data_IF_587502697583
#
_entry.id   IF_587502697583
#
_cell.length_a   1.000
_cell.length_b   1.000
_cell.length_c   1.000
_cell.angle_alpha   90.00
_cell.angle_beta   90.00
_cell.angle_gamma   90.00
#
_symmetry.space_group_name_H-M   'P 1'
#
loop_
_entity.id
_entity.type
_entity.pdbx_description
1 polymer ?
#
# COMPACT_ATOMS: atom_id res chain seq x y z
N UNK A 1 9.75 -3.42 -35.12
CA UNK A 1 10.70 -4.85 -35.19
C UNK A 1 11.13 -4.43 -34.23
N UNK A 2 11.49 -5.71 -33.55
CA UNK A 2 12.66 -5.26 -31.97
C UNK A 2 13.68 -5.74 -32.19
N UNK A 3 14.70 -4.87 -31.46
CA UNK A 3 15.99 -4.85 -32.10
C UNK A 3 16.76 -5.61 -30.69
N UNK A 4 18.04 -6.22 -30.71
CA UNK A 4 18.70 -6.97 -29.72
C UNK A 4 19.51 -5.66 -29.21
N UNK A 5 19.51 -5.88 -27.67
CA UNK A 5 20.60 -4.93 -26.85
C UNK A 5 21.75 -5.30 -27.03
N UNK A 6 22.90 -4.47 -27.21
CA UNK A 6 24.07 -4.36 -27.13
C UNK A 6 24.69 -4.97 -25.45
N UNK A 7 26.08 -5.30 -25.29
CA UNK A 7 26.10 -5.56 -24.10
C UNK A 7 26.31 -4.34 -23.30
N UNK A 8 26.69 -2.84 -23.37
CA UNK A 8 26.44 -1.45 -22.73
C UNK A 8 25.75 -1.57 -22.42
N UNK A 9 24.42 -1.91 -23.24
CA UNK A 9 23.19 -1.62 -23.18
C UNK A 9 22.08 -2.27 -21.73
N UNK A 10 22.73 -3.57 -22.05
CA UNK A 10 22.55 -4.66 -21.00
C UNK A 10 23.23 -4.33 -19.41
N UNK A 11 24.22 -3.88 -19.55
CA UNK A 11 24.48 -3.48 -17.92
C UNK A 11 24.40 -2.96 -17.72
N UNK A 12 24.08 -1.31 -18.24
CA UNK A 12 22.80 -0.44 -17.82
C UNK A 12 22.06 -0.59 -17.23
N UNK A 13 21.02 -1.48 -17.97
CA UNK A 13 19.94 -1.73 -17.42
C UNK A 13 19.68 -2.68 -16.24
N UNK A 14 20.63 -3.83 -16.04
CA UNK A 14 21.31 -4.61 -14.62
C UNK A 14 21.24 -4.08 -13.81
N UNK A 15 21.59 -2.29 -13.57
CA UNK A 15 21.59 -1.19 -12.74
C UNK A 15 20.17 -0.63 -12.59
N UNK A 16 19.98 -0.42 -13.80
CA UNK A 16 18.75 0.91 -13.58
C UNK A 16 17.62 -0.28 -12.80
N UNK A 17 17.48 -1.08 -13.80
CA UNK A 17 16.04 -1.87 -13.15
C UNK A 17 15.78 -2.18 -11.29
N UNK A 18 17.17 -2.91 -10.65
CA UNK A 18 17.09 -2.56 -9.40
C UNK A 18 16.62 -1.55 -8.41
N UNK A 19 17.68 -0.44 -9.22
CA UNK A 19 17.52 1.17 -8.41
C UNK A 19 15.81 1.81 -8.62
N UNK A 20 15.66 1.62 -9.81
CA UNK A 20 14.32 1.71 -9.78
C UNK A 20 13.30 1.33 -9.28
N UNK A 21 13.52 -0.27 -8.93
CA UNK A 21 12.60 -1.13 -7.50
C UNK A 21 12.92 -0.59 -6.50
N UNK A 22 14.01 -0.09 -5.93
CA UNK A 22 14.39 0.52 -4.62
C UNK A 22 13.60 1.84 -4.42
N UNK A 23 14.02 2.90 -5.53
CA UNK A 23 13.37 4.23 -5.77
C UNK A 23 11.99 4.04 -5.20
N UNK A 24 11.14 3.20 -5.95
CA UNK A 24 9.55 3.04 -6.13
C UNK A 24 9.47 2.85 -4.61
N UNK A 25 10.05 1.68 -4.14
CA UNK A 25 10.21 0.91 -2.70
C UNK A 25 9.66 2.53 -1.39
N UNK A 26 11.16 3.18 -2.01
CA UNK A 26 11.66 4.08 -1.15
C UNK A 26 10.50 5.42 -1.16
N UNK A 27 9.69 5.70 -2.42
CA UNK A 27 8.81 6.76 -2.52
C UNK A 27 9.79 7.81 -3.06
N UNK A 28 10.84 7.40 -3.87
CA UNK A 28 11.94 8.35 -4.56
C UNK A 28 11.31 8.57 -5.93
N UNK A 29 10.41 9.69 -5.87
CA UNK A 29 10.07 9.81 -7.67
C UNK A 29 11.06 10.89 -8.27
N UNK A 30 12.15 11.56 -7.77
CA UNK A 30 12.88 11.90 -8.37
C UNK A 30 13.93 11.38 -9.13
N UNK A 31 14.28 10.37 -8.34
CA UNK A 31 15.23 9.10 -8.37
C UNK A 31 14.63 8.60 -9.39
N UNK A 32 12.81 8.06 -9.37
CA UNK A 32 12.56 7.39 -10.24
C UNK A 32 12.33 7.70 -11.48
N UNK A 33 12.56 8.86 -11.37
CA UNK A 33 11.50 10.00 -12.97
C UNK A 33 13.33 9.74 -13.88
N UNK A 34 14.64 9.85 -12.84
CA UNK A 34 15.77 10.01 -13.60
C UNK A 34 15.93 8.74 -14.28
N UNK A 35 15.75 7.94 -13.28
CA UNK A 35 16.05 6.48 -14.34
C UNK A 35 15.21 5.74 -15.09
N UNK A 36 13.93 6.40 -15.28
CA UNK A 36 12.80 6.17 -16.34
C UNK A 36 13.37 6.78 -17.60
N UNK A 37 14.29 8.20 -17.66
CA UNK A 37 14.87 8.66 -18.53
C UNK A 37 15.23 7.85 -19.12
N UNK A 38 16.82 7.63 -18.66
CA UNK A 38 17.87 6.51 -18.64
C UNK A 38 17.21 5.41 -19.68
N UNK A 39 16.01 4.28 -18.77
CA UNK A 39 15.48 3.50 -19.48
C UNK A 39 14.93 3.64 -20.78
N UNK A 40 14.05 5.09 -20.97
CA UNK A 40 13.53 5.52 -22.62
C UNK A 40 14.43 4.92 -23.10
N UNK A 41 15.39 5.66 -22.76
CA UNK A 41 17.21 6.62 -23.85
C UNK A 41 17.63 4.76 -24.18
N UNK A 42 17.39 3.89 -23.97
CA UNK A 42 17.78 2.38 -24.19
C UNK A 42 16.25 1.62 -24.97
N UNK A 43 15.17 1.64 -24.30
CA UNK A 43 14.24 0.72 -25.13
C UNK A 43 13.37 1.22 -26.18
N UNK A 44 13.29 2.28 -26.02
CA UNK A 44 12.47 2.99 -27.07
C UNK A 44 13.09 2.72 -28.41
N UNK A 45 14.11 3.54 -28.18
CA UNK A 45 14.96 3.54 -29.86
C UNK A 45 14.94 1.40 -30.63
N UNK A 46 14.45 0.54 -29.48
CA UNK A 46 14.92 -0.68 -29.41
C UNK A 46 13.39 -1.18 -29.60
N UNK A 47 12.68 -0.72 -29.37
CA UNK A 47 11.61 -1.12 -29.92
C UNK A 47 10.71 -2.40 -28.70
N UNK A 48 11.46 -1.91 -27.41
CA UNK A 48 11.22 -3.03 -26.46
C UNK A 48 10.15 -1.90 -25.40
N UNK A 49 8.54 -2.05 -26.23
CA UNK A 49 7.93 -1.13 -25.71
C UNK A 49 7.35 -1.61 -24.32
N UNK A 50 6.72 -3.00 -24.30
CA UNK A 50 6.34 -3.57 -22.86
C UNK A 50 7.33 -3.53 -21.32
N UNK A 51 8.46 -3.62 -22.07
CA UNK A 51 9.71 -3.52 -20.70
C UNK A 51 9.55 -2.11 -20.06
N UNK A 52 9.63 -0.65 -21.19
CA UNK A 52 9.76 0.78 -20.68
C UNK A 52 8.29 0.95 -20.21
N UNK A 53 6.90 -0.09 -20.38
CA UNK A 53 5.82 -0.06 -19.78
C UNK A 53 5.54 -0.26 -18.26
N UNK A 54 6.05 -1.73 -18.25
CA UNK A 54 6.46 -2.13 -16.94
C UNK A 54 7.55 -1.33 -16.08
N UNK A 55 8.31 -0.46 -16.51
CA UNK A 55 9.08 0.26 -15.78
C UNK A 55 8.62 1.54 -15.19
N UNK A 56 7.87 1.92 -16.55
CA UNK A 56 6.59 3.22 -15.81
C UNK A 56 5.97 2.87 -14.90
N UNK A 57 5.50 1.52 -14.75
CA UNK A 57 4.33 1.39 -13.91
C UNK A 57 4.47 1.03 -12.70
N UNK A 58 6.26 1.28 -12.41
CA UNK A 58 7.09 1.77 -11.21
C UNK A 58 7.39 2.81 -10.70
N UNK A 59 7.40 3.86 -11.93
CA UNK A 59 7.56 4.90 -11.48
C UNK A 59 6.11 6.23 -11.06
N UNK A 60 4.91 5.52 -11.99
CA UNK A 60 3.60 5.51 -11.64
C UNK A 60 3.32 5.38 -9.67
N UNK A 61 3.49 4.01 -9.63
CA UNK A 61 3.20 3.68 -7.93
C UNK A 61 4.48 4.60 -7.29
N UNK A 62 5.28 4.63 -7.50
CA UNK A 62 6.14 5.95 -7.38
C UNK A 62 5.78 7.37 -6.99
N UNK A 63 5.30 7.45 -7.48
CA UNK A 63 4.33 8.69 -7.60
C UNK A 63 3.09 8.95 -6.91
N UNK A 64 2.21 7.80 -6.49
CA UNK A 64 1.44 7.73 -5.98
C UNK A 64 1.60 7.81 -4.25
N UNK A 65 2.70 7.04 -4.08
CA UNK A 65 3.28 7.51 -3.25
C UNK A 65 3.85 8.02 -2.14
N UNK A 66 4.53 9.23 -3.47
CA UNK A 66 4.77 10.62 -2.80
C UNK A 66 3.87 11.42 -3.14
N UNK A 67 2.10 11.18 -3.03
CA UNK A 67 1.19 11.76 -3.10
C UNK A 67 1.05 12.72 -4.59
N UNK A 68 1.52 12.09 -5.75
CA UNK A 68 1.65 12.77 -6.96
C UNK A 68 0.77 11.96 -7.83
N UNK A 69 -1.00 12.00 -7.43
CA UNK A 69 -1.90 11.07 -7.58
C UNK A 69 -2.15 11.61 -9.40
N UNK A 70 -2.76 13.44 -9.55
CA UNK A 70 -2.76 13.79 -11.18
C UNK A 70 -1.61 12.76 -12.18
N UNK A 71 -0.44 12.82 -11.79
CA UNK A 71 0.95 12.34 -12.43
C UNK A 71 0.71 10.70 -12.28
N UNK A 72 0.15 10.10 -11.36
CA UNK A 72 0.61 8.72 -12.04
C UNK A 72 -0.99 8.64 -12.63
N UNK A 73 -2.61 8.92 -12.24
CA UNK A 73 -3.34 8.64 -13.38
C UNK A 73 -3.24 8.80 -14.50
N UNK A 74 -2.55 10.09 -15.04
CA UNK A 74 -2.21 10.07 -16.51
C UNK A 74 -1.60 9.50 -17.32
N UNK A 75 -0.21 9.05 -16.40
CA UNK A 75 1.26 8.19 -16.26
C UNK A 75 0.29 6.58 -17.18
N UNK A 76 -0.24 6.09 -16.26
CA UNK A 76 -1.42 4.91 -15.62
C UNK A 76 -2.08 4.76 -17.17
N UNK A 77 -3.30 5.66 -17.18
CA UNK A 77 -3.96 5.63 -18.30
C UNK A 77 -3.55 5.47 -19.83
N UNK A 78 -2.15 6.08 -19.87
CA UNK A 78 -1.00 6.05 -20.71
C UNK A 78 -0.47 5.02 -21.44
N UNK A 79 0.05 4.05 -19.94
CA UNK A 79 0.31 2.75 -20.33
C UNK A 79 -0.85 2.04 -20.91
N UNK A 80 -1.57 2.02 -20.39
CA UNK A 80 -3.04 1.21 -20.68
C UNK A 80 -3.49 0.96 -22.31
N UNK A 81 -3.55 2.65 -22.74
CA UNK A 81 -3.82 3.04 -24.22
C UNK A 81 -2.18 2.47 -24.59
N UNK A 82 -1.32 2.17 -24.77
CA UNK A 82 -0.13 1.48 -25.22
C UNK A 82 0.37 -0.10 -24.72
N UNK A 83 -0.93 -0.80 -24.30
CA UNK A 83 -0.20 -1.84 -24.03
C UNK A 83 -1.74 -2.76 -24.22
N UNK A 84 -1.60 -4.00 -24.64
CA UNK A 84 -2.68 -5.14 -24.47
C UNK A 84 -3.33 -5.43 -23.71
N UNK A 85 -4.67 -5.51 -23.67
CA UNK A 85 -5.02 -5.44 -22.17
C UNK A 85 -5.10 -7.07 -21.97
N UNK A 86 -4.84 -7.83 -22.62
CA UNK A 86 -4.34 -9.15 -22.31
C UNK A 86 -2.79 -9.77 -21.99
N UNK A 87 -2.06 -8.65 -21.33
CA UNK A 87 -1.18 -8.81 -20.81
C UNK A 87 -0.87 -8.41 -19.34
N UNK A 88 0.37 -8.80 -18.52
CA UNK A 88 0.31 -8.75 -17.55
C UNK A 88 0.73 -7.54 -16.96
N UNK A 89 1.36 -6.45 -17.81
CA UNK A 89 1.47 -4.49 -17.83
C UNK A 89 0.28 -4.01 -17.74
N UNK A 90 -0.57 -4.43 -18.59
CA UNK A 90 -1.99 -3.89 -19.11
C UNK A 90 -2.83 -4.12 -17.17
N UNK A 91 -2.93 -5.54 -16.91
CA UNK A 91 -3.32 -5.41 -15.89
C UNK A 91 -2.77 -4.85 -14.09
N UNK A 92 -1.65 -4.80 -14.04
CA UNK A 92 -0.54 -3.89 -13.09
C UNK A 92 -0.98 -2.20 -13.38
N UNK A 93 -1.09 -2.12 -14.54
CA UNK A 93 -1.80 -0.74 -14.73
C UNK A 93 -3.21 -0.03 -14.37
N UNK A 94 -3.53 -1.62 -14.62
CA UNK A 94 -5.25 -1.03 -14.32
C UNK A 94 -5.33 -1.04 -12.65
N UNK A 95 -4.59 -2.46 -11.82
CA UNK A 95 -4.84 -2.28 -10.75
C UNK A 95 -4.11 -1.43 -10.21
N UNK A 96 -2.92 -0.29 -10.38
CA UNK A 96 -2.38 0.95 -9.61
C UNK A 96 -3.45 1.65 -10.23
N UNK A 97 -4.23 2.06 -11.62
CA UNK A 97 -5.20 2.78 -11.36
C UNK A 97 -6.98 2.83 -10.61
N UNK A 98 -6.66 1.17 -10.66
CA UNK A 98 -8.00 1.49 -9.34
C UNK A 98 -7.65 1.87 -8.50
N UNK A 99 -6.33 1.54 -7.39
CA UNK A 99 -5.69 2.34 -6.47
C UNK A 99 -5.85 3.79 -6.47
N UNK A 100 -5.53 4.29 -7.32
CA UNK A 100 -4.94 6.12 -7.66
C UNK A 100 -6.34 6.58 -7.58
N UNK A 101 -7.81 5.80 -8.18
CA UNK A 101 -9.22 6.62 -7.54
C UNK A 101 -9.31 6.46 -6.54
N UNK A 102 -9.26 5.16 -6.12
CA UNK A 102 -9.39 5.11 -4.59
C UNK A 102 -8.64 6.01 -3.78
N UNK A 103 -7.67 6.32 -3.79
CA UNK A 103 -6.94 7.84 -2.91
C UNK A 103 -7.53 8.84 -3.22
N UNK A 104 -7.75 9.38 -4.37
CA UNK A 104 -8.91 10.60 -4.53
C UNK A 104 -10.25 10.51 -4.26
N UNK A 105 -10.74 9.08 -3.38
CA UNK A 105 -12.05 9.10 -3.65
C UNK A 105 -12.72 9.70 -4.36
N UNK A 106 -12.58 9.08 -5.72
CA UNK A 106 -13.31 8.52 -6.74
C UNK A 106 -13.63 7.09 -6.76
N UNK A 107 -14.81 6.89 -6.62
CA UNK A 107 -15.59 5.29 -6.39
C UNK A 107 -15.99 5.13 -7.82
N UNK A 108 -16.72 5.86 -8.57
CA UNK A 108 -17.16 6.36 -10.09
C UNK A 108 -16.01 5.88 -10.50
N UNK A 109 -14.65 6.28 -10.72
CA UNK A 109 -14.41 6.05 -11.58
C UNK A 109 -13.37 4.77 -10.85
N UNK A 110 -13.33 4.46 -9.76
CA UNK A 110 -12.63 2.89 -9.17
C UNK A 110 -13.09 2.13 -9.63
N UNK A 111 -14.55 1.61 -9.59
CA UNK A 111 -15.55 0.79 -10.05
C UNK A 111 -15.28 -0.27 -11.10
N UNK A 112 -15.42 0.98 -12.07
CA UNK A 112 -15.19 -0.07 -13.21
C UNK A 112 -13.70 0.11 -13.62
N UNK A 113 -13.06 0.10 -13.16
CA UNK A 113 -11.15 -0.60 -13.10
C UNK A 113 -11.07 -1.64 -12.29
N UNK A 114 -11.80 -1.42 -11.01
CA UNK A 114 -11.62 -3.04 -9.86
C UNK A 114 -12.68 -4.10 -11.20
N UNK A 115 -13.17 -4.01 -11.52
CA UNK A 115 -14.24 -4.65 -12.37
C UNK A 115 -13.15 -5.35 -13.54
N UNK A 116 -12.77 -4.57 -14.17
CA UNK A 116 -11.57 -4.89 -15.41
C UNK A 116 -10.67 -5.90 -14.60
N UNK A 117 -9.93 -5.23 -13.89
CA UNK A 117 -8.37 -6.41 -13.03
C UNK A 117 -9.53 -7.57 -12.41
N UNK A 118 -10.56 -7.60 -11.90
CA UNK A 118 -11.28 -8.79 -11.30
C UNK A 118 -11.56 -10.25 -11.83
N UNK A 119 -12.09 -9.02 -13.49
CA UNK A 119 -12.81 -10.38 -14.31
C UNK A 119 -11.99 -10.46 -15.24
N UNK A 120 -10.59 -9.93 -15.13
CA UNK A 120 -9.69 -9.87 -16.20
C UNK A 120 -8.67 -11.68 -16.68
N UNK A 121 -9.97 -12.72 -16.43
CA UNK A 121 -9.25 -14.04 -16.69
C UNK A 121 -8.31 -14.54 -17.93
N UNK A 122 -7.75 -13.61 -18.93
CA UNK A 122 -6.66 -13.86 -19.89
C UNK A 122 -5.65 -13.66 -19.67
N UNK A 123 -5.43 -12.88 -18.79
CA UNK A 123 -3.81 -12.22 -18.02
C UNK A 123 -3.20 -13.55 -17.34
N UNK A 124 -3.72 -14.31 -16.45
CA UNK A 124 -3.60 -15.21 -15.50
C UNK A 124 -4.10 -16.11 -15.71
N UNK A 125 -3.14 -17.40 -16.90
CA UNK A 125 -3.45 -18.53 -16.59
C UNK A 125 -3.95 -19.40 -16.07
N UNK A 126 -3.23 -19.71 -14.96
CA UNK A 126 -3.58 -20.70 -14.02
C UNK A 126 -4.34 -20.93 -12.68
N UNK A 127 -5.31 -21.09 -12.46
CA UNK A 127 -6.06 -20.76 -11.51
C UNK A 127 -6.06 -20.09 -10.33
N UNK A 128 -5.06 -21.50 -9.49
CA UNK A 128 -4.36 -21.24 -8.36
C UNK A 128 -3.47 -19.74 -8.30
N UNK A 129 -3.33 -19.07 -9.20
CA UNK A 129 -2.49 -17.95 -9.19
C UNK A 129 -3.22 -17.33 -9.25
N UNK A 130 -4.16 -17.04 -9.91
CA UNK A 130 -5.51 -16.03 -10.39
C UNK A 130 -5.91 -15.57 -8.91
N UNK A 131 -6.62 -16.62 -8.54
CA UNK A 131 -7.35 -16.83 -7.13
C UNK A 131 -6.51 -16.08 -5.51
N UNK A 132 -4.80 -16.52 -5.71
CA UNK A 132 -3.74 -15.68 -4.82
C UNK A 132 -3.97 -14.59 -5.49
N UNK A 133 -3.82 -14.09 -7.29
CA UNK A 133 -4.03 -12.71 -7.28
C UNK A 133 -5.12 -11.82 -6.99
N UNK A 134 -6.37 -11.96 -6.95
CA UNK A 134 -7.64 -11.47 -6.36
C UNK A 134 -7.87 -11.55 -5.14
N UNK A 135 -7.28 -12.63 -3.93
CA UNK A 135 -7.08 -12.69 -2.71
C UNK A 135 -5.96 -11.11 -2.18
N UNK A 136 -5.05 -10.90 -3.14
CA UNK A 136 -3.99 -10.01 -2.69
C UNK A 136 -4.53 -8.72 -3.28
N UNK A 137 -4.94 -8.73 -4.32
CA UNK A 137 -5.10 -7.10 -5.17
C UNK A 137 -6.77 -6.37 -4.11
N UNK A 138 -7.94 -7.52 -3.45
CA UNK A 138 -9.01 -7.07 -2.83
C UNK A 138 -8.33 -6.58 -1.94
N UNK A 139 -7.53 -7.24 -1.63
CA UNK A 139 -7.23 -6.73 0.27
C UNK A 139 -6.24 -5.44 0.13
N UNK A 140 -6.09 -5.08 -0.98
CA UNK A 140 -4.71 -3.95 -1.39
C UNK A 140 -6.11 -2.88 -1.36
N UNK A 141 -7.32 -3.17 -2.47
CA UNK A 141 -8.67 -1.86 -2.78
C UNK A 141 -8.58 -1.87 -1.32
N UNK A 142 -9.23 -2.81 -0.21
CA UNK A 142 -9.78 -2.45 0.99
C UNK A 142 -9.06 -1.57 1.73
N UNK A 143 -7.75 -1.89 2.14
CA UNK A 143 -6.37 -0.67 2.63
C UNK A 143 -6.61 0.68 2.02
N UNK A 144 -6.48 0.50 0.75
CA UNK A 144 -6.14 1.81 0.26
C UNK A 144 -7.63 2.64 0.17
N UNK A 145 -8.72 1.68 0.18
CA UNK A 145 -10.20 2.33 0.16
C UNK A 145 -10.57 2.41 1.72
N UNK A 146 -9.81 2.15 3.06
CA UNK A 146 -9.82 2.16 4.19
C UNK A 146 -8.66 3.66 4.64
N UNK A 147 -8.16 3.71 4.59
CA UNK A 147 -6.76 4.97 4.71
C UNK A 147 -7.90 6.48 4.18
N UNK A 148 -8.01 5.78 2.95
CA UNK A 148 -8.78 7.46 2.42
C UNK A 148 -10.19 7.86 2.75
N UNK A 149 -11.05 6.82 3.21
CA UNK A 149 -12.07 7.15 3.96
C UNK A 149 -12.28 7.72 5.71
N UNK A 150 -10.83 7.25 6.21
CA UNK A 150 -10.50 7.93 7.61
C UNK A 150 -9.89 9.52 7.10
N UNK A 151 -9.54 9.40 5.92
CA UNK A 151 -8.63 11.09 5.98
C UNK A 151 -9.84 12.08 6.23
N UNK A 152 -9.10 12.70 7.43
CA UNK A 152 -10.42 14.10 7.85
C UNK A 152 -9.29 15.48 7.43
N UNK A 153 -10.10 16.49 6.98
CA UNK A 153 -9.83 17.39 6.53
C UNK A 153 -9.34 18.41 7.73
N UNK A 154 -9.08 18.06 8.91
CA UNK A 154 -8.93 18.85 9.39
C UNK A 154 -7.38 18.11 10.56
N UNK A 155 -6.57 19.29 10.67
CA UNK A 155 -5.66 19.22 11.67
C UNK A 155 -5.31 18.97 13.06
N UNK A 156 -6.14 18.32 13.70
CA UNK A 156 -5.69 17.79 15.39
C UNK A 156 -4.47 17.95 15.55
N UNK A 157 -3.75 18.30 16.25
CA UNK A 157 -2.38 18.55 17.11
C UNK A 157 -2.30 16.82 17.48
N UNK A 158 -1.22 16.21 16.59
CA UNK A 158 -1.00 14.97 17.31
C UNK A 158 0.31 14.84 17.86
N UNK A 159 -0.05 14.99 19.66
CA UNK A 159 1.37 15.07 19.96
C UNK A 159 1.82 13.64 20.50
N UNK A 160 3.05 13.16 19.71
CA UNK A 160 3.73 12.43 19.98
C UNK A 160 4.18 11.42 21.13
N UNK A 161 4.67 12.33 22.20
CA UNK A 161 5.11 12.29 23.84
C UNK A 161 3.74 11.66 24.35
N UNK A 162 2.45 12.76 24.57
CA UNK A 162 1.14 12.10 25.00
C UNK A 162 0.41 10.63 24.22
N UNK A 163 0.83 10.39 23.10
CA UNK A 163 0.10 9.40 22.43
C UNK A 163 0.91 8.18 22.81
N UNK A 164 2.28 8.16 22.71
CA UNK A 164 3.29 6.76 23.09
C UNK A 164 2.66 6.72 24.27
N UNK A 165 3.06 7.84 25.24
CA UNK A 165 2.36 7.77 26.91
C UNK A 165 1.34 6.99 27.26
N UNK A 166 -0.03 7.26 26.37
CA UNK A 166 -1.43 6.32 26.67
C UNK A 166 -1.02 5.12 26.08
N UNK A 167 -0.48 5.03 24.69
CA UNK A 167 -0.49 3.87 24.58
C UNK A 167 0.08 2.77 25.14
N UNK A 168 1.32 3.13 26.28
CA UNK A 168 2.19 2.72 27.18
C UNK A 168 1.03 2.05 28.50
N UNK A 169 0.16 3.16 28.65
CA UNK A 169 -1.12 2.77 29.48
C UNK A 169 -1.85 1.66 29.08
N UNK A 170 -2.05 0.96 27.80
CA UNK A 170 -3.24 0.47 27.00
C UNK A 170 -2.70 -0.59 27.66
N UNK A 171 -0.71 -0.84 26.98
CA UNK A 171 -0.16 -2.42 27.46
C UNK A 171 -0.30 -2.70 28.67
N UNK A 172 -0.29 -1.55 29.63
CA UNK A 172 -0.03 -1.97 30.82
C UNK A 172 -0.84 -2.42 31.37
N UNK A 173 -2.22 -2.23 30.91
CA UNK A 173 -3.78 -2.54 31.16
C UNK A 173 -3.81 -3.67 30.73
N UNK A 174 -2.90 -4.90 29.97
CA UNK A 174 -3.12 -6.06 29.52
C UNK A 174 -4.24 -6.56 28.37
N UNK A 175 -4.62 -5.24 27.87
CA UNK A 175 -5.43 -5.48 26.81
C UNK A 175 -5.06 -6.79 26.01
N UNK A 176 -5.80 -7.65 25.18
CA UNK A 176 -5.22 -8.50 24.33
C UNK A 176 -5.12 -7.67 22.79
N UNK A 177 -4.62 -8.52 21.58
CA UNK A 177 -4.31 -7.54 20.45
C UNK A 177 -5.64 -7.26 19.76
N UNK A 178 -6.57 -8.27 20.18
CA UNK A 178 -8.15 -8.30 19.52
C UNK A 178 -8.32 -7.21 20.06
N UNK A 179 -8.23 -6.82 21.53
CA UNK A 179 -8.78 -5.69 21.98
C UNK A 179 -8.58 -4.50 21.15
N UNK A 180 -7.25 -4.21 21.17
CA UNK A 180 -6.58 -3.06 20.42
C UNK A 180 -7.03 -3.11 19.50
N UNK A 181 -7.26 -4.08 18.27
CA UNK A 181 -8.27 -3.77 17.16
C UNK A 181 -9.86 -3.71 17.35
N UNK A 182 -10.28 -3.91 18.11
CA UNK A 182 -11.86 -3.42 18.51
C UNK A 182 -11.60 -2.27 18.52
N UNK A 183 -10.73 -1.39 19.71
CA UNK A 183 -10.85 -0.11 20.01
C UNK A 183 -10.68 0.40 18.57
N UNK A 184 -9.57 0.42 18.03
CA UNK A 184 -8.90 0.82 16.19
C UNK A 184 -10.70 1.22 15.93
N UNK A 185 -11.53 0.21 16.05
CA UNK A 185 -12.65 0.05 14.80
C UNK A 185 -13.79 0.38 15.27
N UNK A 186 -13.59 0.86 16.36
CA UNK A 186 -14.67 1.86 17.35
C UNK A 186 -14.37 3.23 16.48
N UNK A 187 -13.12 3.59 17.05
CA UNK A 187 -12.92 5.29 16.14
C UNK A 187 -12.96 5.30 15.04
N UNK A 188 -13.50 4.36 14.41
CA UNK A 188 -13.38 4.56 12.73
C UNK A 188 -14.92 5.41 11.99
N UNK A 189 -15.07 6.46 11.63
CA UNK A 189 -16.43 7.35 10.87
C UNK A 189 -17.29 6.28 10.39
N UNK A 190 -18.45 6.31 10.79
CA UNK A 190 -19.60 5.18 9.93
C UNK A 190 -19.30 5.79 8.50
N UNK A 191 -19.15 6.72 8.23
CA UNK A 191 -19.31 6.71 6.74
C UNK A 191 -17.75 5.95 6.26
N UNK A 192 -16.57 6.04 6.77
CA UNK A 192 -15.73 5.42 5.94
C UNK A 192 -15.84 3.52 5.88
N UNK A 193 -16.57 3.26 7.57
CA UNK A 193 -17.06 1.91 7.67
C UNK A 193 -17.77 1.79 6.17
N UNK A 194 -18.87 2.74 5.54
CA UNK A 194 -19.79 2.15 4.83
C UNK A 194 -18.85 2.23 3.07
N UNK A 195 -17.66 3.30 3.26
CA UNK A 195 -17.41 2.57 2.01
C UNK A 195 -16.31 1.69 1.96
N UNK A 196 -15.83 1.51 3.45
CA UNK A 196 -15.11 -0.14 3.39
C UNK A 196 -15.57 -1.22 2.82
N UNK A 197 -16.80 -1.31 3.39
CA UNK A 197 -18.24 -2.23 3.13
C UNK A 197 -18.37 -2.50 1.74
N UNK A 198 -18.58 -1.19 0.98
CA UNK A 198 -18.86 -0.78 -0.30
C UNK A 198 -17.67 -1.81 -1.37
N UNK A 199 -16.76 -1.53 -1.10
CA UNK A 199 -15.48 -1.71 -1.68
C UNK A 199 -15.48 -3.17 -1.78
N UNK A 200 -15.41 -3.85 -0.39
CA UNK A 200 -14.88 -5.32 -0.01
C UNK A 200 -16.78 -6.08 -1.01
N UNK A 201 -17.70 -5.50 -0.94
CA UNK A 201 -18.95 -6.11 -1.45
C UNK A 201 -18.52 -6.13 -2.93
N UNK A 202 -18.58 -4.92 -3.43
CA UNK A 202 -18.54 -4.97 -4.36
C UNK A 202 -17.22 -6.14 -5.25
N UNK A 203 -16.15 -6.01 -4.50
CA UNK A 203 -15.20 -6.97 -4.75
C UNK A 203 -15.45 -8.29 -5.10
N UNK A 204 -15.89 -9.07 -3.95
CA UNK A 204 -16.11 -10.32 -3.77
C UNK A 204 -17.45 -10.77 -4.47
N UNK A 205 -18.48 -9.94 -5.20
CA UNK A 205 -19.34 -10.26 -6.09
C UNK A 205 -18.86 -10.29 -7.52
N UNK A 206 -18.19 -9.79 -7.94
CA UNK A 206 -17.54 -10.40 -9.08
C UNK A 206 -16.85 -11.42 -9.38
N UNK A 207 -16.73 -12.01 -7.80
CA UNK A 207 -15.91 -13.57 -8.17
C UNK A 207 -16.92 -14.79 -7.81
N UNK A 208 -16.06 -15.64 -8.56
CA UNK A 208 -17.46 -16.87 -8.77
C UNK A 208 -17.42 -17.56 -7.21
N UNK A 209 -18.53 -18.07 -6.72
CA UNK A 209 -19.31 -18.26 -5.88
C UNK A 209 -17.96 -19.16 -5.16
N UNK A 210 -17.08 -20.35 -6.09
CA UNK A 210 -16.11 -20.99 -4.94
C UNK A 210 -15.07 -20.29 -4.51
N UNK A 211 -14.62 -19.17 -5.28
CA UNK A 211 -13.35 -17.96 -4.54
C UNK A 211 -14.39 -17.18 -3.44
N UNK A 212 -15.38 -16.93 -3.92
CA UNK A 212 -16.05 -16.21 -2.50
C UNK A 212 -16.07 -16.89 -1.41
N UNK A 213 -16.64 -17.91 -1.77
CA UNK A 213 -16.20 -18.54 -0.38
C UNK A 213 -15.34 -19.25 0.42
N UNK A 214 -14.37 -19.07 -0.12
CA UNK A 214 -12.68 -19.01 0.48
C UNK A 214 -12.44 -17.40 0.82
N UNK A 215 -13.00 -16.38 0.76
CA UNK A 215 -12.67 -15.20 1.42
C UNK A 215 -13.47 -15.35 2.66
N UNK A 216 -13.27 -14.13 3.34
CA UNK A 216 -13.93 -14.20 4.49
C UNK A 216 -14.90 -13.32 4.69
N UNK A 217 -16.32 -13.70 5.03
CA UNK A 217 -17.84 -13.59 4.96
C UNK A 217 -17.81 -11.81 5.05
N UNK A 218 -19.03 -11.79 4.23
CA UNK A 218 -19.44 -10.43 4.22
C UNK A 218 -19.77 -9.80 5.57
N UNK A 219 -19.69 -8.31 5.97
CA UNK A 219 -19.47 -8.13 7.52
C UNK A 219 -20.24 -7.43 8.49
N UNK A 220 -21.79 -8.08 8.16
CA UNK A 220 -22.71 -7.75 9.00
C UNK A 220 -22.46 -7.68 10.51
N UNK A 221 -22.04 -8.82 11.12
CA UNK A 221 -22.10 -9.32 12.17
C UNK A 221 -20.69 -9.33 13.17
N UNK A 222 -19.33 -9.10 12.90
CA UNK A 222 -18.43 -8.84 13.36
C UNK A 222 -17.70 -7.32 13.41
N UNK A 223 -18.59 -6.38 13.18
CA UNK A 223 -18.19 -5.05 12.71
C UNK A 223 -16.74 -4.30 12.98
N UNK A 224 -17.03 -3.88 14.03
CA UNK A 224 -15.97 -2.88 14.89
C UNK A 224 -14.45 -3.97 14.53
N UNK A 225 -14.30 -4.81 15.02
CA UNK A 225 -12.76 -5.61 15.20
C UNK A 225 -12.23 -5.57 13.97
N UNK A 226 -13.09 -6.22 12.89
CA UNK A 226 -12.49 -6.32 11.85
C UNK A 226 -11.98 -5.05 10.82
N UNK A 227 -12.76 -4.42 11.26
CA UNK A 227 -12.62 -3.01 10.58
C UNK A 227 -11.08 -2.61 11.49
N UNK A 228 -10.89 -2.32 12.09
CA UNK A 228 -10.19 -2.33 13.23
C UNK A 228 -8.59 -2.84 12.41
N UNK A 229 -8.24 -3.68 11.97
CA UNK A 229 -7.70 -5.14 11.49
C UNK A 229 -7.53 -4.87 9.98
N UNK A 230 -8.44 -4.16 9.35
CA UNK A 230 -8.13 -3.95 8.30
C UNK A 230 -7.91 -2.37 8.16
N UNK A 231 -8.02 -1.41 9.09
CA UNK A 231 -7.54 0.38 9.22
C UNK A 231 -5.99 -0.25 9.68
N UNK A 232 -5.79 -0.87 10.63
CA UNK A 232 -4.09 -1.41 10.94
C UNK A 232 -3.65 -1.76 9.85
N UNK A 233 -4.05 -2.93 9.14
CA UNK A 233 -3.61 -3.67 7.87
C UNK A 233 -2.98 -2.32 7.11
N UNK A 234 -3.69 -1.30 6.46
CA UNK A 234 -3.48 -0.45 5.82
C UNK A 234 -2.98 0.89 6.62
N UNK A 235 -2.74 0.99 7.81
CA UNK A 235 -1.87 2.25 8.31
C UNK A 235 -0.49 1.51 8.51
N UNK A 236 -0.42 0.31 8.76
CA UNK A 236 0.90 -0.50 9.18
C UNK A 236 1.68 -0.26 8.03
N UNK A 237 1.24 -0.55 6.47
CA UNK A 237 1.80 -0.38 5.01
C UNK A 237 2.86 0.67 5.10
N UNK A 238 2.11 1.82 5.23
CA UNK A 238 2.37 3.11 5.43
C UNK A 238 3.73 3.51 6.06
N UNK A 239 3.91 2.93 7.71
CA UNK A 239 4.51 3.07 8.63
C UNK A 239 6.07 2.27 8.18
N UNK A 240 5.85 0.97 7.39
CA UNK A 240 6.68 0.40 6.81
C UNK A 240 7.64 0.84 6.55
N UNK A 241 8.01 2.10 6.09
CA UNK A 241 8.97 2.82 5.54
C UNK A 241 9.56 2.90 6.37
N UNK A 242 8.90 3.90 7.34
CA UNK A 242 9.23 4.75 8.74
C UNK A 242 10.16 4.01 9.44
N UNK A 243 9.84 2.62 9.80
CA UNK A 243 9.98 1.63 11.01
C UNK A 243 11.04 0.95 10.38
N UNK A 244 10.85 -0.01 9.19
CA UNK A 244 11.67 -0.90 8.71
C UNK A 244 12.65 -0.85 8.25
N UNK A 245 12.79 0.23 7.45
CA UNK A 245 13.78 1.09 6.03
C UNK A 245 14.93 0.87 7.36
N UNK A 246 15.68 0.38 6.94
CA UNK A 246 17.53 0.11 7.38
C UNK A 246 18.10 1.39 7.46
N UNK A 247 18.35 1.93 6.59
CA UNK A 247 18.57 3.64 6.70
C UNK A 247 17.76 4.48 7.82
N UNK A 248 16.77 4.35 8.28
CA UNK A 248 15.84 4.90 8.61
C UNK A 248 16.74 5.17 10.21
N UNK A 249 16.63 6.16 11.03
CA UNK A 249 16.97 6.15 12.47
C UNK A 249 16.62 5.79 13.18
N UNK A 250 15.24 5.51 12.96
CA UNK A 250 14.37 4.25 13.86
C UNK A 250 14.97 2.85 13.77
N UNK A 251 14.83 2.35 12.85
CA UNK A 251 15.67 1.24 12.95
C UNK A 251 16.93 0.76 13.52
N UNK A 252 17.43 1.97 12.74
CA UNK A 252 19.07 1.72 13.51
C UNK A 252 19.03 2.39 15.25
N UNK A 253 18.33 3.12 15.81
CA UNK A 253 18.08 2.69 16.75
C UNK A 253 18.00 1.92 17.81
N UNK A 254 16.82 1.00 17.19
CA UNK A 254 16.04 -0.14 17.64
C UNK A 254 16.82 -1.34 17.74
N UNK A 255 17.55 -1.85 16.73
CA UNK A 255 18.85 -2.52 16.49
C UNK A 255 20.09 -2.42 16.83
N UNK A 256 20.62 -1.27 17.20
CA UNK A 256 21.90 -0.74 17.87
C UNK A 256 21.84 -0.43 19.67
N UNK A 257 20.35 -0.16 19.79
CA UNK A 257 20.73 0.83 21.44
C UNK A 257 19.10 0.25 22.03
N UNK A 258 18.55 -0.81 21.39
CA UNK A 258 17.44 -1.38 22.21
C UNK A 258 16.29 -0.92 22.32
N UNK A 259 15.26 -1.59 22.92
CA UNK A 259 13.46 -0.92 23.08
C UNK A 259 13.80 0.40 23.98
N UNK A 260 14.91 0.64 25.22
CA UNK A 260 15.13 1.51 25.59
C UNK A 260 15.13 2.97 25.36
N UNK A 261 16.02 2.84 24.15
CA UNK A 261 16.19 4.11 23.77
C UNK A 261 15.32 4.64 22.47
N UNK A 262 14.63 3.57 22.16
CA UNK A 262 12.95 4.00 21.84
C UNK A 262 11.80 5.04 22.71
N UNK A 263 11.85 3.75 23.29
CA UNK A 263 10.64 4.19 24.44
C UNK A 263 11.26 5.75 25.07
N UNK A 264 12.43 6.06 25.41
CA UNK A 264 13.06 7.60 25.47
C UNK A 264 12.98 8.53 24.93
N UNK A 265 12.76 7.98 23.62
CA UNK A 265 12.86 9.14 22.59
C UNK A 265 11.52 9.14 21.72
N UNK A 266 10.23 8.86 22.40
CA UNK A 266 9.11 8.30 22.11
C UNK A 266 9.33 8.52 20.42
N UNK A 267 10.29 7.60 19.63
CA UNK A 267 10.71 7.67 17.78
C UNK A 267 9.49 7.04 17.64
N UNK A 268 8.34 5.92 18.39
CA UNK A 268 7.42 5.20 17.49
C UNK A 268 6.21 6.48 17.42
N UNK A 269 5.78 6.95 18.37
CA UNK A 269 4.73 8.23 18.54
C UNK A 269 5.09 9.14 17.65
N UNK A 270 6.73 9.51 17.78
CA UNK A 270 6.68 10.56 16.03
C UNK A 270 6.95 9.80 14.87
N UNK A 271 7.40 8.80 14.90
CA UNK A 271 6.97 8.16 13.20
C UNK A 271 5.28 8.11 12.94
N UNK A 272 4.29 7.50 13.84
CA UNK A 272 3.00 7.68 13.90
C UNK A 272 2.31 8.61 14.01
N UNK A 273 2.59 9.24 14.62
CA UNK A 273 1.81 11.12 13.93
C UNK A 273 2.61 11.42 12.59
N UNK A 274 3.75 11.32 12.40
CA UNK A 274 3.83 11.76 11.46
C UNK A 274 3.31 11.48 10.07
N UNK A 275 3.09 9.55 10.04
CA UNK A 275 2.64 9.21 9.04
C UNK A 275 1.25 9.41 8.36
N UNK A 276 0.26 9.56 10.29
CA UNK A 276 -0.97 10.15 10.62
C UNK A 276 -1.54 11.38 9.87
N UNK A 277 -0.51 12.39 10.03
CA UNK A 277 -0.37 13.98 9.27
C UNK A 277 -0.46 13.79 7.90
N UNK A 278 0.73 13.13 7.21
CA UNK A 278 1.14 12.69 6.13
C UNK A 278 -0.08 12.03 5.37
N UNK A 279 -0.77 11.37 5.83
CA UNK A 279 -1.90 10.88 5.55
C UNK A 279 -3.10 11.62 5.83
N UNK A 280 -3.62 12.73 6.78
CA UNK A 280 -4.49 13.67 7.00
C UNK A 280 -5.57 12.95 7.43
N UNK A 281 -5.29 11.91 8.89
CA UNK A 281 -5.52 11.21 10.31
C UNK A 281 -5.56 11.72 11.02
N UNK A 282 -6.28 13.21 11.35
CA UNK A 282 -6.22 13.46 12.63
C UNK A 282 -6.45 12.91 14.28
N UNK A 283 -7.45 11.83 13.79
CA UNK A 283 -7.80 10.72 15.32
C UNK A 283 -6.75 10.62 16.46
N UNK A 284 -6.64 11.01 17.25
CA UNK A 284 -5.16 10.60 18.42
C UNK A 284 -5.99 8.96 18.59
N UNK A 285 -7.10 9.04 18.83
CA UNK A 285 -7.79 7.25 19.37
C UNK A 285 -7.64 6.90 18.42
N UNK A 286 -6.99 6.74 17.36
CA UNK A 286 -6.82 5.58 16.10
C UNK A 286 -5.60 5.55 16.20
N UNK A 287 -4.79 6.36 16.56
CA UNK A 287 -2.74 6.46 17.22
C UNK A 287 -2.79 5.77 18.09
N UNK A 288 -3.50 5.74 19.37
CA UNK A 288 -3.26 4.71 20.18
C UNK A 288 -2.81 3.63 20.38
N UNK A 289 -4.08 3.03 19.92
CA UNK A 289 -3.94 2.06 20.07
C UNK A 289 -3.13 1.27 18.81
N UNK A 290 -2.70 1.95 17.44
CA UNK A 290 -1.74 1.73 16.79
C UNK A 290 -0.23 1.26 17.00
N UNK A 291 -0.17 2.37 17.80
CA UNK A 291 1.22 2.41 18.83
C UNK A 291 1.45 1.38 19.73
N UNK A 292 0.57 0.91 20.59
CA UNK A 292 0.57 0.01 21.65
C UNK A 292 0.45 -1.72 20.43
N UNK A 293 0.01 -2.17 19.88
CA UNK A 293 0.16 -3.30 19.14
C UNK A 293 0.98 -2.98 18.35
N UNK A 294 1.91 -2.01 17.90
CA UNK A 294 3.20 -1.85 17.05
C UNK A 294 3.92 -2.72 18.26
N UNK A 295 4.16 -1.57 19.32
CA UNK A 295 4.97 -1.99 21.19
C UNK A 295 4.88 -3.57 21.19
N UNK A 296 3.81 -3.60 20.81
CA UNK A 296 3.39 -5.52 21.49
C UNK A 296 4.26 -6.00 20.40
N UNK A 297 3.72 -6.22 19.59
CA UNK A 297 4.58 -7.21 18.43
C UNK A 297 5.76 -6.98 18.47
N UNK A 298 6.56 -5.71 19.08
CA UNK A 298 8.01 -5.29 18.61
C UNK A 298 8.68 -5.05 16.81
N UNK A 299 9.25 -4.22 16.91
CA UNK A 299 9.85 -3.71 15.47
C UNK A 299 10.41 -4.66 14.53
N UNK A 300 11.02 -6.11 15.40
CA UNK A 300 10.82 -7.38 14.97
C UNK A 300 10.45 -7.98 13.72
N UNK A 301 9.51 -8.66 14.66
CA UNK A 301 8.07 -9.11 14.05
C UNK A 301 7.45 -8.04 13.03
N UNK A 302 7.13 -7.48 13.40
CA UNK A 302 6.67 -6.15 12.39
C UNK A 302 7.48 -6.11 11.28
N UNK A 303 8.63 -6.16 11.21
CA UNK A 303 9.11 -5.75 10.03
C UNK A 303 9.00 -6.87 9.03
N UNK A 304 9.25 -8.24 9.35
CA UNK A 304 9.45 -9.47 8.87
C UNK A 304 7.92 -9.93 8.50
N UNK A 305 7.11 -9.82 9.27
CA UNK A 305 5.80 -10.09 8.96
C UNK A 305 4.80 -9.57 7.89
N UNK A 306 4.93 -7.93 8.17
CA UNK A 306 4.30 -6.91 7.60
C UNK A 306 4.53 -6.09 6.35
N UNK A 307 6.60 -6.88 5.66
CA UNK A 307 6.62 -6.22 4.13
C UNK A 307 5.68 -5.99 2.95
N UNK A 308 5.39 -4.56 2.63
CA UNK A 308 4.25 -4.73 1.91
C UNK A 308 4.95 -5.02 0.36
N UNK A 309 3.98 -6.24 0.07
CA UNK A 309 4.08 -6.48 -1.94
C UNK A 309 4.07 -5.48 -2.47
N UNK A 310 4.48 -5.02 -3.79
CA UNK A 310 4.19 -4.50 -4.48
C UNK A 310 3.42 -5.47 -5.87
N UNK A 311 2.70 -4.36 -6.14
CA UNK A 311 1.44 -4.90 -7.68
C UNK A 311 2.14 -5.75 -8.37
N UNK A 312 3.58 -5.23 -8.31
CA UNK A 312 4.19 -5.89 -9.46
C UNK A 312 4.96 -7.51 -9.26
N UNK A 313 4.95 -7.45 -7.48
CA UNK A 313 5.55 -8.43 -6.99
C UNK A 313 4.27 -9.88 -6.94
N UNK A 314 3.03 -8.93 -7.36
CA UNK A 314 1.80 -10.54 -7.28
C UNK A 314 1.99 -11.19 -8.37
N UNK A 315 2.95 -11.69 -8.91
CA UNK A 315 3.15 -12.38 -10.52
C UNK A 315 3.45 -13.99 -10.26
#
# INVERSE_FOLDING_TARGET
MIQKLDKVQKERIKRLEPALKQAAKRGDLQTAKSIIVDLQSIYLPKGHDAKLMMAKNRLFESAMEAGKLDFAERGLIGVRQRVNNRTRVYLEASSLLAICYLRQSDLVKAEPIIQEVLSNDQVIKSQPKREEFRKQIITRFDQEGALFAIKENFAQKLDPKEIQDEAGILIASSKSEEDLFEDIGKEVPEHAINILLRIDEFSKNLLPSAERLKLPPPKQAIQTKQVGKTIFSSVKRVLYKSLCDKESDIYQAWYKQGMGAILNKYSIGIAVSEAFINLGIGVKALAVPVIALIMKFGIEIYCDQYAPTDIMGMR
#
